data_IF_546419045665
#
_entry.id   IF_546419045665
#
_cell.length_a   1.000
_cell.length_b   1.000
_cell.length_c   1.000
_cell.angle_alpha   90.00
_cell.angle_beta   90.00
_cell.angle_gamma   90.00
#
_symmetry.space_group_name_H-M   'P 1'
#
loop_
_entity.id
_entity.type
_entity.pdbx_description
1 polymer ?
#
# COMPACT_ATOMS: atom_id res chain seq x y z
N UNK A 1 -10.56 7.82 -29.01
CA UNK A 1 -9.41 6.95 -29.04
C UNK A 1 -9.52 7.02 -27.32
N UNK A 2 -10.02 4.67 -27.62
CA UNK A 2 -9.17 4.73 -25.93
C UNK A 2 -7.92 4.73 -25.72
N UNK A 3 -8.08 5.29 -24.53
CA UNK A 3 -6.14 5.86 -23.60
C UNK A 3 -6.08 3.97 -23.72
N UNK A 4 -5.13 3.62 -23.55
CA UNK A 4 -4.13 2.50 -23.66
C UNK A 4 -3.68 2.42 -22.25
N UNK A 5 -4.72 1.99 -21.37
CA UNK A 5 -3.84 1.88 -20.14
C UNK A 5 -2.74 0.36 -20.03
N UNK A 6 -1.61 1.08 -19.58
CA UNK A 6 -0.42 0.61 -18.87
C UNK A 6 -1.05 -0.25 -17.98
N UNK A 7 -1.69 -0.35 -17.06
CA UNK A 7 -1.67 -1.50 -16.01
C UNK A 7 -2.56 -2.48 -16.79
N UNK A 8 -3.72 -2.20 -17.73
CA UNK A 8 -4.64 -3.53 -18.25
C UNK A 8 -3.11 -3.75 -19.33
N UNK A 9 -2.64 -3.54 -19.96
CA UNK A 9 -1.07 -3.81 -20.51
C UNK A 9 -0.79 -5.00 -20.08
N UNK A 10 -0.27 -3.94 -18.70
CA UNK A 10 0.10 -5.83 -17.60
C UNK A 10 -0.27 -6.44 -17.13
N UNK A 11 -1.49 -6.68 -16.31
CA UNK A 11 -2.50 -7.70 -16.56
C UNK A 11 -2.62 -8.59 -17.40
N UNK A 12 -2.98 -8.26 -18.69
CA UNK A 12 -3.16 -8.88 -19.84
C UNK A 12 -1.66 -9.51 -20.13
N UNK A 13 -0.40 -9.56 -19.81
CA UNK A 13 0.90 -10.08 -20.25
C UNK A 13 1.36 -9.29 -21.37
N UNK A 14 0.68 -8.19 -21.78
CA UNK A 14 1.11 -7.46 -22.72
C UNK A 14 2.60 -6.75 -22.82
N UNK A 15 3.06 -6.48 -21.28
CA UNK A 15 4.12 -5.03 -20.96
C UNK A 15 4.42 -5.88 -19.62
N UNK A 16 5.48 -6.02 -19.78
CA UNK A 16 6.58 -6.79 -18.32
C UNK A 16 6.44 -6.07 -17.44
N UNK A 17 6.31 -6.46 -16.10
CA UNK A 17 6.30 -6.53 -14.55
C UNK A 17 6.95 -7.28 -13.88
N UNK A 18 7.51 -6.43 -12.73
CA UNK A 18 8.05 -7.31 -11.46
C UNK A 18 7.29 -7.53 -10.34
N UNK A 19 6.14 -8.77 -10.71
CA UNK A 19 5.00 -9.21 -10.01
C UNK A 19 5.83 -9.96 -8.50
N UNK A 20 5.40 -9.56 -7.73
CA UNK A 20 5.08 -9.85 -6.42
C UNK A 20 4.61 -10.91 -5.81
N UNK A 21 2.97 -10.49 -6.10
CA UNK A 21 1.31 -11.29 -6.08
C UNK A 21 0.67 -11.30 -7.45
N UNK A 22 -0.20 -12.27 -7.34
CA UNK A 22 -1.61 -12.24 -8.05
C UNK A 22 -2.62 -13.21 -7.65
N UNK A 23 -3.82 -12.53 -7.60
CA UNK A 23 -4.98 -13.49 -7.52
C UNK A 23 -6.21 -13.29 -8.92
N UNK A 24 -7.35 -14.11 -8.18
CA UNK A 24 -8.33 -14.13 -9.26
C UNK A 24 -8.64 -12.46 -9.61
N UNK A 25 -8.53 -11.57 -8.65
CA UNK A 25 -9.00 -10.42 -8.85
C UNK A 25 -7.98 -8.59 -9.20
N UNK A 26 -7.15 -9.26 -8.66
CA UNK A 26 -5.65 -8.10 -7.86
C UNK A 26 -4.27 -8.62 -8.55
N UNK A 27 -3.32 -7.60 -8.81
CA UNK A 27 -2.43 -8.10 -9.01
C UNK A 27 -1.17 -7.37 -8.54
N UNK A 28 -0.05 -7.23 -8.12
CA UNK A 28 0.75 -6.26 -7.47
C UNK A 28 1.94 -6.74 -8.05
N UNK A 29 2.94 -5.35 -8.34
CA UNK A 29 4.18 -5.23 -9.14
C UNK A 29 4.80 -4.44 -8.31
N UNK A 30 6.06 -4.48 -8.48
CA UNK A 30 7.09 -3.20 -8.15
C UNK A 30 6.82 -2.17 -9.36
N UNK A 31 6.95 -0.99 -8.59
CA UNK A 31 6.86 0.33 -9.09
C UNK A 31 8.50 0.37 -9.87
N UNK A 32 8.53 0.83 -11.38
CA UNK A 32 9.85 0.75 -12.14
C UNK A 32 10.37 2.61 -11.47
N UNK A 33 9.60 3.49 -11.06
CA UNK A 33 9.54 4.67 -10.55
C UNK A 33 9.65 4.55 -9.18
N UNK A 34 10.14 4.22 -8.42
CA UNK A 34 9.90 3.58 -6.46
C UNK A 34 10.40 4.85 -5.81
N UNK A 35 9.54 5.76 -5.25
CA UNK A 35 9.70 6.51 -4.25
C UNK A 35 10.23 6.35 -3.02
N UNK A 36 10.31 4.59 -2.67
CA UNK A 36 11.50 4.13 -2.01
C UNK A 36 11.37 2.62 -2.06
N UNK A 37 12.68 1.52 -1.75
CA UNK A 37 13.04 0.63 -1.79
C UNK A 37 11.62 -0.42 -1.52
N UNK A 38 11.57 -0.80 -2.60
CA UNK A 38 9.79 -1.86 -2.32
C UNK A 38 8.63 -1.34 -2.93
N UNK A 39 8.44 0.01 -3.46
CA UNK A 39 7.57 0.28 -3.58
C UNK A 39 6.66 -0.78 -4.43
N UNK A 40 5.97 -1.04 -3.84
CA UNK A 40 4.66 -1.74 -5.13
C UNK A 40 3.28 -0.77 -5.25
N UNK A 41 2.59 -1.39 -6.42
CA UNK A 41 1.50 -0.92 -6.72
C UNK A 41 0.32 -2.26 -6.48
N UNK A 42 -0.74 -2.26 -6.21
CA UNK A 42 -1.34 -2.92 -5.80
C UNK A 42 -2.55 -2.53 -6.43
N UNK A 43 -3.07 -3.77 -7.70
CA UNK A 43 -3.69 -3.03 -8.73
C UNK A 43 -5.08 -4.21 -9.19
N UNK A 44 -6.21 -3.75 -9.01
CA UNK A 44 -7.34 -4.58 -9.86
C UNK A 44 -7.05 -4.97 -11.11
N UNK A 45 -7.50 -6.18 -11.44
CA UNK A 45 -7.69 -6.76 -12.99
C UNK A 45 -8.53 -5.77 -14.05
N UNK A 46 -9.59 -6.06 -13.26
CA UNK A 46 -10.91 -5.36 -13.80
C UNK A 46 -10.63 -3.58 -13.83
N UNK A 47 -11.04 -3.01 -14.43
CA UNK A 47 -10.54 -1.28 -14.80
C UNK A 47 -11.50 -0.82 -14.31
N UNK A 48 -10.94 0.01 -13.02
CA UNK A 48 -12.05 1.22 -12.57
C UNK A 48 -10.23 2.48 -12.48
N UNK A 49 -11.57 3.75 -12.40
CA UNK A 49 -10.89 4.98 -12.55
C UNK A 49 -10.27 5.01 -11.33
N UNK A 50 -11.01 5.18 -10.28
CA UNK A 50 -10.38 5.33 -8.41
C UNK A 50 -10.81 4.25 -7.73
N UNK A 51 -9.84 3.86 -7.27
CA UNK A 51 -9.90 3.22 -5.67
C UNK A 51 -11.16 3.03 -5.00
N UNK A 52 -12.22 3.90 -5.05
CA UNK A 52 -13.52 4.10 -4.41
C UNK A 52 -14.09 3.48 -5.52
N UNK A 53 -14.21 3.26 -6.52
CA UNK A 53 -14.85 2.12 -7.71
C UNK A 53 -14.54 1.07 -7.31
N UNK A 54 -14.05 0.79 -7.22
CA UNK A 54 -13.31 -1.11 -6.67
C UNK A 54 -14.59 -2.04 -6.00
N UNK A 55 -15.54 -2.85 -6.99
CA UNK A 55 -16.45 -3.43 -6.07
C UNK A 55 -15.96 -4.14 -5.01
N UNK A 56 -14.61 -4.72 -5.15
CA UNK A 56 -14.27 -5.57 -3.77
C UNK A 56 -13.51 -5.08 -3.08
N UNK A 57 -13.93 -3.68 -2.58
CA UNK A 57 -12.81 -2.51 -1.58
C UNK A 57 -12.25 -3.27 -0.62
N UNK A 58 -13.00 -4.08 0.39
CA UNK A 58 -12.41 -4.51 1.64
C UNK A 58 -11.34 -5.43 1.01
N UNK A 59 -11.57 -6.81 0.15
CA UNK A 59 -10.49 -7.62 -0.01
C UNK A 59 -9.08 -6.64 -0.73
N UNK A 60 -9.52 -5.59 -1.76
CA UNK A 60 -8.54 -4.91 -2.22
C UNK A 60 -7.22 -4.14 -1.27
N UNK A 61 -7.86 -3.93 -0.31
CA UNK A 61 -7.02 -3.17 0.78
C UNK A 61 -6.56 -4.08 2.05
N UNK A 62 -7.33 -5.76 1.71
CA UNK A 62 -6.51 -6.63 2.47
C UNK A 62 -4.85 -7.32 1.37
N UNK A 63 -4.96 -7.35 0.34
CA UNK A 63 -3.75 -6.93 -0.40
C UNK A 63 -2.90 -6.33 -0.33
N UNK A 64 -3.38 -5.29 -0.20
CA UNK A 64 -2.45 -4.13 0.46
C UNK A 64 -1.83 -4.51 1.61
N UNK A 65 -2.53 -4.30 2.55
CA UNK A 65 -2.03 -4.73 3.93
C UNK A 65 -1.32 -6.17 4.05
N UNK A 66 -1.32 -7.19 3.02
CA UNK A 66 -0.45 -8.63 3.18
C UNK A 66 0.88 -8.09 2.50
N UNK A 67 0.90 -7.25 1.46
CA UNK A 67 1.75 -6.81 0.71
C UNK A 67 2.95 -5.92 1.80
N UNK A 68 2.08 -4.60 2.51
CA UNK A 68 2.77 -3.87 3.54
C UNK A 68 3.40 -5.00 4.51
N UNK A 69 2.99 -6.00 5.06
CA UNK A 69 3.52 -6.88 5.95
C UNK A 69 4.56 -7.76 5.79
N UNK A 70 4.79 -8.32 4.22
CA UNK A 70 6.04 -8.61 3.18
C UNK A 70 6.65 -7.70 3.04
N UNK A 71 6.97 -7.15 2.82
CA UNK A 71 7.67 -5.98 2.70
C UNK A 71 8.54 -5.53 4.33
N UNK A 72 7.61 -5.29 5.32
CA UNK A 72 7.98 -5.29 7.01
C UNK A 72 9.04 -6.06 7.27
N UNK A 73 8.34 -7.57 6.96
CA UNK A 73 8.97 -8.83 6.94
C UNK A 73 10.54 -8.62 6.24
N UNK A 74 10.24 -8.98 4.67
CA UNK A 74 10.92 -8.95 3.64
C UNK A 74 11.96 -7.78 3.28
N UNK A 75 11.73 -7.06 3.61
CA UNK A 75 13.31 -5.79 3.36
C UNK A 75 13.34 -5.16 5.02
N UNK A 76 13.04 -5.54 6.24
CA UNK A 76 13.34 -4.80 7.15
C UNK A 76 12.53 -3.38 7.23
N UNK A 77 11.83 -2.81 6.39
CA UNK A 77 10.83 -1.42 6.66
C UNK A 77 10.82 -2.03 8.57
N UNK A 78 10.57 -0.26 8.43
CA UNK A 78 10.16 0.10 9.30
C UNK A 78 8.25 0.16 10.02
N UNK A 79 7.76 0.62 8.34
CA UNK A 79 6.33 1.08 8.79
C UNK A 79 6.39 1.26 7.15
N UNK A 80 5.14 1.67 6.87
CA UNK A 80 4.66 1.30 5.28
C UNK A 80 3.42 2.72 5.71
N UNK A 81 3.51 3.41 4.33
CA UNK A 81 2.68 4.03 3.86
C UNK A 81 1.80 4.12 2.64
N UNK A 82 0.63 3.97 2.51
CA UNK A 82 -0.10 4.03 1.61
C UNK A 82 -0.63 4.89 0.78
N UNK A 83 -0.65 5.45 -0.78
CA UNK A 83 -1.39 6.12 -1.47
C UNK A 83 -2.17 6.03 -2.39
N UNK A 84 -3.19 6.49 -2.57
CA UNK A 84 -4.17 6.69 -3.49
C UNK A 84 -4.50 7.69 -4.74
N UNK A 85 -3.44 8.55 -5.14
CA UNK A 85 -3.85 9.16 -5.94
C UNK A 85 -4.22 9.37 -7.38
N UNK A 86 -3.39 8.20 -7.99
CA UNK A 86 -4.21 7.83 -9.74
C UNK A 86 -4.49 8.96 -10.69
N UNK A 87 -3.79 9.87 -10.66
CA UNK A 87 -3.65 11.46 -11.40
C UNK A 87 -2.90 10.99 -12.86
N UNK A 88 -1.48 9.77 -12.30
CA UNK A 88 -0.42 9.52 -13.53
C UNK A 88 -1.56 8.73 -14.77
N UNK A 89 -1.67 7.65 -13.77
CA UNK A 89 -2.09 6.55 -14.55
C UNK A 89 -4.27 6.20 -14.73
N UNK A 90 -4.66 6.10 -15.44
CA UNK A 90 -6.16 6.33 -15.10
C UNK A 90 -6.98 4.88 -14.55
N UNK A 91 -6.21 4.07 -13.93
CA UNK A 91 -6.41 2.73 -13.45
C UNK A 91 -6.51 2.74 -11.88
N UNK A 92 -7.38 2.63 -11.50
CA UNK A 92 -7.37 2.49 -9.73
C UNK A 92 -5.87 1.46 -8.75
N UNK A 93 -5.19 2.09 -8.19
CA UNK A 93 -3.88 1.50 -7.38
C UNK A 93 -3.41 2.41 -6.61
N UNK A 94 -3.32 1.07 -5.34
CA UNK A 94 -2.72 1.96 -4.22
C UNK A 94 -1.14 1.30 -4.51
N UNK A 95 -0.35 2.80 -4.01
CA UNK A 95 1.26 2.91 -3.37
C UNK A 95 1.34 1.72 -2.02
N UNK A 96 1.95 0.99 -2.09
CA UNK A 96 2.49 0.64 -0.77
C UNK A 96 3.74 1.06 -1.01
N UNK A 97 4.19 1.90 -0.17
CA UNK A 97 5.33 2.29 0.14
C UNK A 97 5.98 2.20 1.89
N UNK A 98 7.48 0.92 1.53
CA UNK A 98 8.46 0.80 3.09
C UNK A 98 9.24 2.15 3.14
N UNK A 99 9.10 2.45 4.64
CA UNK A 99 9.55 3.52 4.75
C UNK A 99 10.94 2.63 5.85
N UNK A 100 12.04 3.22 5.42
CA UNK A 100 13.07 3.10 6.49
C UNK A 100 13.94 4.36 7.16
N UNK A 101 14.59 3.89 8.54
CA UNK A 101 15.61 4.92 8.72
C UNK A 101 16.06 5.83 7.39
N UNK A 102 16.31 7.39 7.87
CA UNK A 102 17.05 8.18 6.79
C UNK A 102 16.79 7.14 5.28
N UNK A 103 15.55 7.23 5.07
CA UNK A 103 15.01 7.00 4.06
C UNK A 103 15.04 8.18 2.99
N UNK A 104 15.37 9.81 3.54
CA UNK A 104 15.38 11.33 2.77
C UNK A 104 14.22 11.70 2.40
N UNK A 105 13.34 10.86 2.78
CA UNK A 105 11.62 11.56 2.82
C UNK A 105 11.32 12.15 4.34
N UNK A 106 10.47 13.41 4.59
CA UNK A 106 10.10 13.30 5.91
C UNK A 106 8.80 12.56 6.49
N UNK A 107 8.37 12.78 7.24
CA UNK A 107 6.66 12.21 8.06
C UNK A 107 6.26 11.57 6.92
N UNK A 108 6.14 12.49 5.50
CA UNK A 108 5.46 11.96 4.55
C UNK A 108 5.86 12.02 3.37
N UNK A 109 5.57 10.65 2.46
CA UNK A 109 6.58 10.25 1.06
C UNK A 109 6.57 11.55 0.19
N UNK A 110 7.36 11.95 0.00
CA UNK A 110 7.47 13.22 -1.24
C UNK A 110 7.60 12.21 -2.44
N UNK A 111 6.72 12.50 -3.02
CA UNK A 111 6.54 12.49 -4.58
C UNK A 111 7.65 12.55 -5.67
N UNK A 112 8.11 13.25 -5.39
CA UNK A 112 9.08 14.06 -6.20
C UNK A 112 10.67 12.91 -5.83
N UNK A 113 10.49 12.21 -4.83
CA UNK A 113 11.53 12.08 -4.16
C UNK A 113 11.70 10.39 -4.87
N UNK A 114 11.72 10.08 -6.14
CA UNK A 114 11.82 9.07 -6.66
C UNK A 114 13.61 8.16 -6.83
N UNK A 115 13.60 6.92 -6.37
CA UNK A 115 15.14 6.28 -6.26
C UNK A 115 15.10 6.00 -7.23
N UNK A 116 16.79 6.04 -7.88
CA UNK A 116 17.00 5.08 -8.63
C UNK A 116 17.41 3.85 -7.98
N UNK A 117 16.66 2.97 -8.86
CA UNK A 117 17.52 1.40 -8.39
C UNK A 117 17.75 0.63 -9.98
N UNK A 118 18.63 -0.45 -9.42
CA UNK A 118 19.08 -0.95 -10.98
C UNK A 118 18.16 -2.14 -10.98
N UNK A 119 17.99 -2.64 -12.53
CA UNK A 119 17.38 -3.85 -12.78
C UNK A 119 17.83 -5.08 -11.84
N UNK A 120 18.29 -4.89 -11.23
CA UNK A 120 19.02 -6.40 -10.56
C UNK A 120 18.38 -6.07 -8.99
N UNK A 121 18.58 -4.79 -8.44
CA UNK A 121 18.18 -4.29 -7.06
C UNK A 121 16.59 -4.66 -7.14
N UNK A 122 16.17 -4.35 -8.36
CA UNK A 122 14.73 -4.27 -8.65
C UNK A 122 13.77 -6.15 -8.62
N UNK A 123 14.98 -6.71 -9.27
CA UNK A 123 14.39 -8.27 -9.00
C UNK A 123 14.19 -8.72 -7.76
N UNK A 124 16.00 -8.79 -7.08
CA UNK A 124 16.33 -9.02 -6.08
C UNK A 124 15.28 -8.63 -4.48
N UNK A 125 14.64 -7.31 -4.85
CA UNK A 125 13.63 -6.42 -3.92
C UNK A 125 12.08 -7.59 -4.15
N UNK A 126 11.56 -7.61 -5.23
CA UNK A 126 10.97 -8.24 -5.61
C UNK A 126 11.17 -9.91 -5.23
N UNK A 127 11.60 -10.08 -5.47
CA UNK A 127 12.27 -11.70 -4.77
C UNK A 127 11.95 -12.01 -2.76
N UNK A 128 12.74 -10.83 -2.63
CA UNK A 128 12.50 -10.72 -0.91
C UNK A 128 10.71 -10.79 -0.85
N UNK A 129 10.21 -10.05 -0.98
CA UNK A 129 8.75 -9.12 -1.07
C UNK A 129 7.74 -10.63 -1.34
N UNK A 130 8.03 -11.26 -2.28
CA UNK A 130 7.37 -12.52 -2.77
C UNK A 130 7.92 -13.79 -1.45
N UNK A 131 8.59 -13.81 -1.37
CA UNK A 131 9.21 -14.78 -0.25
C UNK A 131 8.83 -14.86 1.46
N UNK A 132 8.25 -13.29 1.40
CA UNK A 132 7.83 -12.78 2.86
C UNK A 132 6.64 -12.37 2.95
N UNK A 133 5.50 -13.46 1.76
CA UNK A 133 4.19 -12.80 1.76
C UNK A 133 3.44 -14.17 2.63
N UNK A 134 2.92 -13.68 3.69
CA UNK A 134 2.73 -14.74 4.70
C UNK A 134 1.45 -15.49 3.53
N UNK A 135 1.13 -16.97 4.23
CA UNK A 135 0.03 -17.80 3.49
C UNK A 135 -1.09 -17.31 4.29
N UNK A 136 -2.03 -17.91 3.29
CA UNK A 136 -3.37 -17.04 3.67
C UNK A 136 -3.95 -17.21 4.80
N UNK A 137 -3.99 -16.43 5.79
CA UNK A 137 -4.32 -16.58 7.24
C UNK A 137 -5.72 -16.73 7.29
N UNK A 138 -6.40 -18.37 8.05
CA UNK A 138 -7.73 -18.78 7.89
C UNK A 138 -8.40 -17.48 8.30
N UNK A 139 -9.92 -17.47 7.28
CA UNK A 139 -10.69 -16.40 7.26
C UNK A 139 -11.27 -16.25 9.13
N UNK A 140 -10.23 -15.53 9.87
CA UNK A 140 -11.18 -15.13 11.09
C UNK A 140 -12.03 -14.15 10.76
N UNK A 141 -13.25 -14.78 11.66
CA UNK A 141 -14.86 -14.23 11.78
C UNK A 141 -13.77 -12.95 12.93
N UNK A 142 -13.96 -12.14 12.84
CA UNK A 142 -13.48 -11.02 13.61
C UNK A 142 -15.03 -10.74 14.03
N UNK A 143 -15.24 -11.48 15.17
CA UNK A 143 -16.32 -10.75 16.03
C UNK A 143 -15.70 -9.49 16.57
N UNK A 144 -16.67 -8.66 15.98
CA UNK A 144 -16.54 -7.58 16.58
C UNK A 144 -17.26 -7.28 17.93
N UNK A 145 -16.83 -7.55 18.85
CA UNK A 145 -17.09 -7.52 20.22
C UNK A 145 -17.49 -5.55 20.34
N UNK A 146 -18.90 -5.03 19.70
CA UNK A 146 -18.90 -3.62 20.20
C UNK A 146 -18.18 -3.38 21.79
N UNK A 147 -17.72 -2.18 21.87
CA UNK A 147 -16.82 -1.86 22.56
C UNK A 147 -17.83 -1.75 23.90
N UNK A 148 -17.40 -1.82 24.95
CA UNK A 148 -18.56 -2.11 26.25
C UNK A 148 -18.21 -0.03 26.07
N UNK A 149 -19.40 0.84 26.11
CA UNK A 149 -19.37 2.08 26.19
C UNK A 149 -19.24 2.29 27.91
N UNK A 150 -17.87 2.12 28.08
CA UNK A 150 -18.00 3.15 29.31
C UNK A 150 -17.66 4.17 28.63
N UNK A 151 -18.67 5.35 29.10
CA UNK A 151 -18.59 6.38 29.02
C UNK A 151 -17.78 7.19 30.02
N UNK A 152 -16.79 7.07 29.65
CA UNK A 152 -15.55 8.30 30.39
C UNK A 152 -15.61 9.42 30.13
N UNK A 153 -16.26 10.30 30.78
CA UNK A 153 -16.48 11.41 31.04
C UNK A 153 -15.01 11.99 31.09
N UNK A 154 -14.72 12.88 30.10
CA UNK A 154 -13.39 13.83 30.36
C UNK A 154 -13.92 14.37 31.03
N UNK A 155 -12.84 15.31 31.97
CA UNK A 155 -12.57 16.36 32.76
C UNK A 155 -12.68 17.19 31.97
N UNK A 156 -13.19 19.31 32.56
CA UNK A 156 -12.34 20.15 31.46
C UNK A 156 -11.01 20.06 31.68
N UNK A 157 -10.26 19.85 32.48
CA UNK A 157 -8.92 20.00 32.62
C UNK A 157 -7.99 18.86 31.65
N UNK A 158 -8.60 17.07 31.63
CA UNK A 158 -8.47 16.57 30.24
C UNK A 158 -8.14 17.07 28.82
N UNK A 159 -9.64 17.58 28.75
CA UNK A 159 -9.74 18.31 27.54
C UNK A 159 -9.22 19.26 26.98
N UNK A 160 -8.83 20.11 27.98
CA UNK A 160 -7.63 21.46 27.73
C UNK A 160 -6.00 20.77 27.58
N UNK A 161 -5.93 19.76 27.76
CA UNK A 161 -4.55 18.88 28.27
C UNK A 161 -4.53 18.67 26.62
N UNK A 162 -5.79 17.98 26.04
CA UNK A 162 -5.40 17.20 25.22
C UNK A 162 -5.68 18.32 23.75
N UNK A 163 -6.44 19.30 23.99
CA UNK A 163 -6.65 20.70 23.31
C UNK A 163 -4.97 21.12 22.81
N UNK A 164 -4.02 21.50 23.73
CA UNK A 164 -3.05 22.05 23.90
C UNK A 164 -1.33 20.51 23.14
N UNK A 165 -2.23 19.53 23.43
CA UNK A 165 -1.23 18.91 22.50
C UNK A 165 -1.62 18.79 21.20
N UNK A 166 -2.83 18.64 20.68
CA UNK A 166 -3.16 18.58 19.40
C UNK A 166 -2.69 19.91 18.65
N UNK A 167 -2.69 21.49 19.44
CA UNK A 167 -2.21 22.25 18.71
C UNK A 167 -0.26 22.73 18.36
N UNK A 168 0.23 21.41 18.71
CA UNK A 168 1.93 21.38 18.99
C UNK A 168 2.34 20.38 17.51
N UNK A 169 1.32 20.30 17.17
CA UNK A 169 1.42 18.83 15.87
C UNK A 169 1.56 19.69 14.41
#
# INVERSE_FOLDING_TARGET
MEQKCVFCAIVGNQMPSLKVYEDENFIVFLDIRPLNRGHTLVTPKKHYRWTYDVEAFGPYWEVAKKIALAAIVGLEAKYVQFLTAGLGVAHAHIHVVPRYENDGHGEYIDPAGVKQMSEQELKETAEKIKNAIPPEAPKVEVKVEEPKKEEKKWTEEELELIRRELQQT
#
